data_IF_043867086939
#
_entry.id   IF_043867086939
#
_cell.length_a   1.000
_cell.length_b   1.000
_cell.length_c   1.000
_cell.angle_alpha   90.00
_cell.angle_beta   90.00
_cell.angle_gamma   90.00
#
_symmetry.space_group_name_H-M   'P 1'
#
loop_
_entity.id
_entity.type
_entity.pdbx_description
1 polymer ?
#
# COMPACT_ATOMS: atom_id res chain seq x y z
N UNK A 1 -67.46 21.68 -69.12
CA UNK A 1 -67.84 21.87 -67.93
C UNK A 1 -67.96 22.99 -67.58
N UNK A 2 -68.90 24.06 -67.79
CA UNK A 2 -69.42 25.44 -67.65
C UNK A 2 -70.95 25.99 -67.86
N UNK A 3 -71.98 24.73 -67.54
CA UNK A 3 -73.22 24.86 -68.25
C UNK A 3 -74.06 23.92 -67.43
N UNK A 4 -73.71 23.33 -66.23
CA UNK A 4 -74.47 23.43 -65.30
C UNK A 4 -74.37 24.14 -63.66
N UNK A 5 -74.03 25.32 -63.99
CA UNK A 5 -74.00 26.45 -63.12
C UNK A 5 -74.97 27.42 -63.54
N UNK A 6 -75.62 27.58 -64.35
CA UNK A 6 -76.35 28.82 -64.65
C UNK A 6 -77.90 28.34 -64.16
N UNK A 7 -78.36 27.15 -63.89
CA UNK A 7 -79.55 26.48 -63.57
C UNK A 7 -79.94 26.34 -62.18
N UNK A 8 -78.96 26.43 -61.27
CA UNK A 8 -78.96 26.05 -59.56
C UNK A 8 -79.94 27.36 -59.00
N UNK A 9 -80.64 27.40 -58.15
CA UNK A 9 -81.54 28.27 -57.60
C UNK A 9 -80.34 28.79 -56.64
N UNK A 10 -80.62 30.40 -56.78
CA UNK A 10 -79.67 31.63 -56.47
C UNK A 10 -80.49 31.68 -55.10
N UNK A 11 -79.65 31.40 -53.61
CA UNK A 11 -80.74 31.47 -52.46
C UNK A 11 -81.11 33.04 -52.30
N UNK A 12 -82.73 33.24 -52.32
CA UNK A 12 -82.63 34.51 -51.69
C UNK A 12 -82.17 35.23 -50.58
N UNK A 13 -81.63 36.08 -50.27
CA UNK A 13 -80.33 36.80 -49.39
C UNK A 13 -81.44 38.13 -49.00
N UNK A 14 -82.34 38.70 -49.60
CA UNK A 14 -82.81 39.75 -49.37
C UNK A 14 -83.60 39.99 -48.17
N UNK A 15 -83.91 39.03 -47.08
CA UNK A 15 -84.71 39.04 -45.99
C UNK A 15 -83.15 38.58 -44.88
N UNK A 16 -82.04 38.07 -45.50
CA UNK A 16 -80.87 37.06 -44.71
C UNK A 16 -80.68 38.70 -43.87
N UNK A 17 -80.59 38.16 -42.45
CA UNK A 17 -80.49 38.78 -41.02
C UNK A 17 -79.10 39.28 -41.00
N UNK A 18 -77.98 38.32 -42.15
CA UNK A 18 -76.11 39.26 -41.51
C UNK A 18 -76.40 39.54 -42.79
N UNK A 19 -76.54 39.47 -43.67
CA UNK A 19 -76.38 40.26 -44.85
C UNK A 19 -77.11 41.39 -44.82
N UNK A 20 -78.52 41.62 -44.26
CA UNK A 20 -78.85 42.97 -43.67
C UNK A 20 -78.24 44.13 -42.46
N UNK A 21 -77.44 43.31 -41.55
CA UNK A 21 -76.79 44.40 -40.63
C UNK A 21 -75.72 44.48 -41.58
N UNK A 22 -75.02 43.75 -42.69
CA UNK A 22 -73.65 44.02 -42.80
C UNK A 22 -73.97 45.57 -44.19
N UNK A 23 -75.17 45.22 -44.74
CA UNK A 23 -75.71 46.92 -45.61
C UNK A 23 -75.98 47.70 -44.65
N UNK A 24 -76.59 47.45 -43.68
CA UNK A 24 -76.90 48.99 -42.40
C UNK A 24 -75.85 49.08 -41.97
N UNK A 25 -74.51 48.58 -41.69
CA UNK A 25 -73.29 49.30 -41.46
C UNK A 25 -72.83 49.80 -42.75
N UNK A 26 -72.60 49.51 -43.06
CA UNK A 26 -71.87 50.28 -44.90
C UNK A 26 -73.05 51.44 -45.21
N UNK A 27 -74.30 51.61 -45.06
CA UNK A 27 -75.39 52.31 -45.54
C UNK A 27 -74.82 53.76 -43.97
N UNK A 28 -74.61 53.14 -43.23
CA UNK A 28 -74.37 54.23 -41.68
C UNK A 28 -72.78 54.75 -41.61
N UNK A 29 -71.86 53.87 -42.63
CA UNK A 29 -70.60 54.10 -42.68
C UNK A 29 -70.16 55.59 -42.41
N UNK A 30 -71.06 56.74 -42.51
CA UNK A 30 -70.47 58.00 -42.45
C UNK A 30 -70.73 58.22 -41.01
N UNK A 31 -71.58 58.15 -40.31
CA UNK A 31 -71.70 58.14 -38.88
C UNK A 31 -70.64 56.96 -38.10
N UNK A 32 -70.46 56.14 -38.35
CA UNK A 32 -69.21 55.28 -38.00
C UNK A 32 -67.87 55.75 -38.08
N UNK A 33 -67.74 56.50 -39.08
CA UNK A 33 -66.30 57.33 -39.52
C UNK A 33 -66.30 58.43 -38.50
N UNK A 34 -67.67 59.48 -38.43
CA UNK A 34 -68.15 60.48 -37.61
C UNK A 34 -66.91 60.10 -35.95
N UNK A 35 -67.05 59.36 -35.47
CA UNK A 35 -66.32 58.73 -34.10
C UNK A 35 -65.53 58.36 -33.82
N UNK A 36 -64.72 58.74 -35.03
CA UNK A 36 -62.89 58.14 -35.35
C UNK A 36 -62.80 59.60 -35.09
N UNK A 37 -63.08 60.71 -34.91
CA UNK A 37 -62.64 62.29 -35.07
C UNK A 37 -61.13 62.46 -35.10
N UNK A 38 -60.64 63.52 -35.63
CA UNK A 38 -59.26 64.24 -35.58
C UNK A 38 -58.06 63.98 -34.37
N UNK A 39 -57.58 62.63 -34.61
CA UNK A 39 -56.20 62.55 -33.47
C UNK A 39 -55.08 63.95 -33.89
N UNK A 40 -55.37 64.71 -33.25
CA UNK A 40 -54.26 65.79 -33.09
C UNK A 40 -53.71 65.41 -31.83
N UNK A 41 -52.13 65.18 -31.71
CA UNK A 41 -51.32 64.41 -31.17
C UNK A 41 -50.18 65.37 -30.43
N UNK A 42 -50.32 66.03 -28.87
CA UNK A 42 -49.70 66.51 -28.57
C UNK A 42 -48.27 65.46 -27.75
N UNK A 43 -47.09 66.15 -28.78
CA UNK A 43 -45.97 65.39 -27.92
C UNK A 43 -45.29 65.80 -26.96
N UNK A 44 -45.44 65.12 -25.45
CA UNK A 44 -45.03 65.51 -24.30
C UNK A 44 -44.04 64.28 -24.40
N UNK A 45 -42.54 64.71 -23.94
CA UNK A 45 -41.52 63.66 -23.51
C UNK A 45 -41.47 63.49 -22.42
N UNK A 46 -42.29 62.13 -21.14
CA UNK A 46 -41.81 62.37 -20.51
C UNK A 46 -41.08 61.40 -20.06
N UNK A 47 -39.27 62.01 -19.96
CA UNK A 47 -38.52 60.87 -18.96
C UNK A 47 -38.99 59.69 -17.88
N UNK A 48 -38.89 58.47 -18.24
CA UNK A 48 -39.21 57.85 -17.77
C UNK A 48 -37.79 56.82 -17.65
N UNK A 49 -37.05 56.02 -16.54
CA UNK A 49 -36.31 55.23 -16.29
C UNK A 49 -36.97 54.54 -15.74
N UNK A 50 -36.44 53.38 -17.23
CA UNK A 50 -36.85 51.45 -17.00
C UNK A 50 -35.84 51.01 -16.40
N UNK A 51 -35.71 50.77 -15.20
CA UNK A 51 -34.59 49.74 -14.73
C UNK A 51 -34.33 48.51 -15.70
N UNK A 52 -33.76 48.18 -16.39
CA UNK A 52 -33.49 46.69 -17.28
C UNK A 52 -32.53 46.36 -16.26
N UNK A 53 -33.30 44.94 -16.16
CA UNK A 53 -31.82 44.03 -15.64
C UNK A 53 -30.89 43.77 -16.27
N UNK A 54 -29.84 44.41 -16.69
CA UNK A 54 -28.45 43.73 -17.39
C UNK A 54 -28.10 42.02 -16.93
N UNK A 55 -27.88 41.71 -17.23
CA UNK A 55 -27.75 39.92 -16.65
C UNK A 55 -26.15 39.85 -16.65
N UNK A 56 -25.26 39.91 -15.59
CA UNK A 56 -23.99 39.97 -15.40
C UNK A 56 -23.86 38.05 -16.02
N UNK A 57 -23.06 38.07 -17.13
CA UNK A 57 -23.27 36.53 -17.84
C UNK A 57 -21.47 37.13 -17.73
N UNK A 58 -21.30 35.95 -16.91
CA UNK A 58 -19.62 35.39 -16.35
C UNK A 58 -19.53 34.01 -17.22
N UNK A 59 -18.31 34.12 -17.68
CA UNK A 59 -17.87 32.79 -18.39
C UNK A 59 -17.28 32.17 -17.26
N UNK A 60 -16.93 30.37 -17.04
CA UNK A 60 -16.13 29.90 -15.89
C UNK A 60 -15.30 29.31 -17.19
N UNK A 61 -14.01 29.51 -17.23
CA UNK A 61 -13.20 28.37 -18.15
C UNK A 61 -13.12 26.95 -16.71
N UNK A 62 -13.52 25.82 -17.23
CA UNK A 62 -13.26 24.94 -16.15
C UNK A 62 -11.91 23.95 -16.27
N UNK A 63 -11.29 23.77 -15.49
CA UNK A 63 -9.58 23.55 -15.68
C UNK A 63 -9.56 21.88 -15.74
N UNK A 64 -9.37 20.92 -16.40
CA UNK A 64 -9.33 19.88 -16.81
C UNK A 64 -9.23 18.96 -15.14
N UNK A 65 -10.65 18.59 -15.09
CA UNK A 65 -10.53 17.67 -13.19
C UNK A 65 -9.57 16.76 -13.14
N UNK A 66 -8.68 16.75 -12.23
CA UNK A 66 -7.83 16.41 -11.60
C UNK A 66 -8.07 15.45 -10.16
N UNK A 67 -9.21 15.55 -9.82
CA UNK A 67 -9.99 15.02 -8.54
C UNK A 67 -9.91 13.84 -8.01
N UNK A 68 -9.54 13.48 -7.49
CA UNK A 68 -8.51 11.87 -7.39
C UNK A 68 -9.09 11.78 -5.83
N UNK A 69 -9.79 10.28 -5.64
CA UNK A 69 -9.99 9.06 -4.45
C UNK A 69 -9.16 8.16 -4.34
N UNK A 70 -7.78 7.18 -4.18
CA UNK A 70 -7.58 6.14 -4.45
C UNK A 70 -6.43 5.85 -3.49
N UNK A 71 -6.03 4.65 -3.10
CA UNK A 71 -4.55 4.24 -2.29
C UNK A 71 -3.48 3.67 -3.09
N UNK A 72 -2.40 3.71 -2.24
CA UNK A 72 -1.35 3.78 -2.87
C UNK A 72 -0.79 2.68 -2.33
N UNK A 73 -0.69 1.51 -2.70
CA UNK A 73 0.69 0.62 -1.75
C UNK A 73 2.19 0.00 -2.15
N UNK A 74 2.68 0.53 -1.20
CA UNK A 74 4.33 0.36 -1.10
C UNK A 74 4.37 -1.43 -0.66
N UNK A 75 4.88 -2.13 -1.62
CA UNK A 75 5.64 -3.44 -1.56
C UNK A 75 6.77 -3.65 -1.17
N UNK A 76 7.13 -2.91 0.23
CA UNK A 76 8.49 -4.06 0.35
C UNK A 76 8.57 -5.19 0.83
N UNK A 77 9.93 -5.70 0.91
CA UNK A 77 10.23 -7.41 1.64
C UNK A 77 11.66 -7.16 1.88
N UNK A 78 12.20 -7.63 2.97
CA UNK A 78 13.24 -8.15 2.65
C UNK A 78 13.52 -9.29 4.43
N UNK A 79 14.70 -10.13 3.72
CA UNK A 79 15.27 -11.19 4.09
C UNK A 79 16.29 -11.38 3.69
N UNK A 80 17.14 -12.33 4.10
CA UNK A 80 19.16 -13.35 4.23
C UNK A 80 18.22 -14.56 4.39
N UNK A 81 17.45 -14.72 5.47
CA UNK A 81 17.25 -16.58 5.42
C UNK A 81 15.25 -16.73 5.97
N UNK A 82 15.33 -17.58 5.95
CA UNK A 82 13.22 -17.75 6.47
C UNK A 82 13.34 -19.15 7.32
N UNK A 83 12.48 -19.08 8.27
CA UNK A 83 12.29 -20.60 8.85
C UNK A 83 11.83 -21.55 7.62
N UNK A 84 12.11 -22.24 8.28
CA UNK A 84 11.81 -23.50 7.43
C UNK A 84 11.05 -24.65 8.12
N UNK A 85 11.76 -25.40 9.46
CA UNK A 85 11.36 -26.28 10.13
C UNK A 85 12.03 -26.67 11.40
N UNK A 86 11.46 -26.65 12.63
CA UNK A 86 11.93 -27.28 13.43
C UNK A 86 11.60 -26.09 14.70
N UNK A 87 12.28 -25.64 16.04
CA UNK A 87 12.40 -24.28 16.89
C UNK A 87 12.37 -22.94 16.10
N UNK A 88 11.54 -21.97 16.21
CA UNK A 88 11.51 -20.88 15.04
C UNK A 88 11.96 -19.88 16.44
N UNK A 89 13.01 -19.12 16.37
CA UNK A 89 13.22 -18.17 16.73
C UNK A 89 14.24 -17.28 16.02
N UNK A 90 13.91 -16.45 15.05
CA UNK A 90 14.57 -15.54 14.37
C UNK A 90 14.07 -13.91 14.82
N UNK A 91 15.05 -12.87 15.25
CA UNK A 91 15.02 -11.80 15.74
C UNK A 91 16.64 -11.26 15.42
N UNK A 92 16.49 -9.85 15.27
CA UNK A 92 16.75 -8.69 14.79
C UNK A 92 18.08 -8.50 16.25
N UNK A 93 19.04 -8.17 16.29
CA UNK A 93 20.01 -7.49 16.77
C UNK A 93 20.53 -6.33 16.37
N UNK A 94 20.34 -5.61 15.26
CA UNK A 94 20.19 -3.97 14.51
C UNK A 94 20.70 -3.99 13.47
N UNK A 95 20.86 -3.27 12.82
CA UNK A 95 20.83 -3.23 11.60
C UNK A 95 22.15 -3.77 11.21
N UNK A 96 21.72 -5.16 9.97
CA UNK A 96 22.43 -5.72 9.57
C UNK A 96 23.26 -6.92 10.56
N UNK A 97 22.17 -7.22 11.11
CA UNK A 97 22.33 -8.14 12.14
C UNK A 97 21.24 -9.20 12.63
N UNK A 98 21.31 -10.16 12.66
CA UNK A 98 19.90 -11.37 13.18
C UNK A 98 20.54 -12.37 14.02
N UNK A 99 20.03 -12.79 15.04
CA UNK A 99 20.10 -13.91 15.87
C UNK A 99 19.43 -15.15 15.34
N UNK A 100 19.64 -15.75 15.02
CA UNK A 100 18.69 -17.20 14.89
C UNK A 100 19.12 -18.43 16.36
N UNK A 101 18.16 -18.86 16.75
CA UNK A 101 18.65 -19.88 17.74
C UNK A 101 18.32 -21.02 17.28
N UNK A 102 19.27 -22.20 17.36
CA UNK A 102 19.03 -23.75 17.11
C UNK A 102 18.57 -24.24 18.26
N UNK A 103 17.63 -25.15 18.33
CA UNK A 103 17.04 -25.81 19.32
C UNK A 103 15.96 -25.25 20.02
N UNK A 104 15.74 -25.90 20.96
CA UNK A 104 14.47 -25.58 22.00
C UNK A 104 15.58 -24.08 22.85
N UNK A 105 15.11 -23.40 23.49
CA UNK A 105 15.54 -22.64 24.54
C UNK A 105 14.56 -23.03 25.77
N UNK A 106 15.04 -23.50 26.68
CA UNK A 106 14.69 -24.22 28.23
C UNK A 106 15.52 -24.57 29.08
N UNK A 107 14.60 -25.04 30.07
CA UNK A 107 16.11 -25.82 30.86
C UNK A 107 15.36 -27.07 31.39
N UNK A 108 15.78 -28.34 31.52
CA UNK A 108 15.44 -29.54 32.36
C UNK A 108 14.53 -30.25 31.54
N UNK A 109 14.42 -30.33 30.00
CA UNK A 109 13.34 -30.77 28.92
C UNK A 109 13.40 -31.79 28.32
N UNK A 110 14.39 -32.41 28.67
CA UNK A 110 15.26 -33.82 28.08
C UNK A 110 15.40 -34.54 29.43
N UNK A 111 15.46 -35.68 30.04
CA UNK A 111 15.71 -36.69 30.69
C UNK A 111 15.79 -38.26 30.53
N UNK A 112 16.97 -38.68 31.04
CA UNK A 112 17.27 -40.21 30.91
C UNK A 112 19.12 -40.29 31.24
N UNK A 113 19.30 -41.54 30.92
CA UNK A 113 20.77 -41.64 31.33
C UNK A 113 21.57 -42.16 29.99
N UNK A 114 22.71 -41.50 30.09
CA UNK A 114 23.78 -41.65 28.57
C UNK A 114 22.46 -41.34 27.13
N UNK A 115 21.60 -40.57 27.55
CA UNK A 115 20.27 -40.75 26.01
C UNK A 115 21.08 -39.42 25.41
N UNK A 116 20.74 -40.00 24.07
CA UNK A 116 21.36 -39.24 23.02
C UNK A 116 19.95 -38.50 22.85
N UNK A 117 19.41 -37.42 22.93
CA UNK A 117 18.88 -36.21 21.86
C UNK A 117 19.17 -35.44 20.81
N UNK A 118 18.68 -35.50 19.41
CA UNK A 118 18.86 -34.88 18.41
C UNK A 118 17.61 -34.06 18.09
N UNK A 119 17.92 -32.90 17.61
CA UNK A 119 16.94 -31.57 17.11
C UNK A 119 17.17 -30.59 15.93
N UNK A 120 16.58 -30.51 15.06
CA UNK A 120 16.68 -30.14 14.01
C UNK A 120 16.35 -28.92 13.75
N UNK A 121 16.85 -27.52 13.72
CA UNK A 121 16.32 -26.36 13.26
C UNK A 121 16.89 -26.27 11.58
N UNK A 122 15.71 -25.74 10.48
CA UNK A 122 15.99 -25.72 9.28
C UNK A 122 15.93 -24.20 8.81
N UNK A 123 16.33 -23.60 7.84
CA UNK A 123 16.13 -21.84 7.10
C UNK A 123 16.39 -22.40 6.33
N UNK A 124 15.85 -21.69 4.99
CA UNK A 124 15.92 -21.07 3.91
C UNK A 124 16.78 -20.24 3.86
N UNK A 125 17.41 -20.06 2.75
CA UNK A 125 18.91 -19.12 2.48
C UNK A 125 18.16 -18.22 1.47
N UNK A 126 17.35 -17.24 1.79
CA UNK A 126 16.32 -16.48 0.71
C UNK A 126 17.66 -15.28 0.10
N UNK A 127 18.92 -14.85 0.26
CA UNK A 127 19.92 -14.03 -0.32
C UNK A 127 21.33 -14.52 0.45
N UNK A 128 21.57 -14.99 -0.30
CA UNK A 128 23.66 -16.25 0.06
C UNK A 128 23.97 -14.76 0.21
N UNK A 129 24.31 -13.91 -1.29
CA UNK A 129 25.01 -12.49 -1.64
C UNK A 129 24.91 -10.88 -0.68
N UNK A 130 23.79 -11.40 0.24
CA UNK A 130 23.56 -10.03 1.63
C UNK A 130 24.48 -10.80 2.68
N UNK A 131 24.49 -11.94 2.99
CA UNK A 131 25.25 -12.45 4.39
C UNK A 131 26.51 -12.34 4.48
N UNK A 132 27.14 -11.54 5.27
CA UNK A 132 28.46 -10.98 5.50
C UNK A 132 29.28 -12.25 6.31
N UNK A 133 28.71 -12.80 7.03
CA UNK A 133 29.10 -13.62 8.22
C UNK A 133 27.94 -14.34 8.68
N UNK A 134 28.25 -15.87 9.42
CA UNK A 134 27.17 -16.47 9.98
C UNK A 134 28.29 -17.30 11.33
N UNK A 135 28.01 -17.10 12.63
CA UNK A 135 29.18 -17.39 13.63
C UNK A 135 28.21 -18.42 14.87
N UNK A 136 28.10 -19.47 15.36
CA UNK A 136 27.56 -19.98 16.11
C UNK A 136 28.65 -19.53 17.79
N UNK A 137 27.63 -18.31 18.18
CA UNK A 137 28.04 -17.63 19.13
C UNK A 137 27.93 -17.87 21.06
N UNK A 138 27.08 -18.68 20.89
CA UNK A 138 26.71 -18.96 22.15
C UNK A 138 26.16 -20.77 22.02
N UNK A 139 26.26 -21.44 23.13
CA UNK A 139 26.35 -22.36 23.41
C UNK A 139 25.42 -23.10 24.83
N UNK A 140 24.28 -23.58 25.23
CA UNK A 140 23.94 -24.03 26.48
C UNK A 140 23.92 -25.24 26.12
N UNK A 141 24.48 -26.38 27.66
CA UNK A 141 23.95 -27.61 27.20
C UNK A 141 24.41 -28.55 28.63
N UNK A 142 23.89 -29.67 29.46
CA UNK A 142 23.77 -30.16 30.23
C UNK A 142 25.20 -31.21 29.87
N UNK A 143 25.33 -32.29 30.07
CA UNK A 143 26.70 -33.28 30.12
C UNK A 143 27.49 -33.01 28.50
N UNK A 144 26.93 -33.21 27.24
CA UNK A 144 27.24 -33.13 25.97
C UNK A 144 26.87 -32.36 25.25
N UNK A 145 26.72 -31.81 24.20
CA UNK A 145 26.67 -31.49 22.99
C UNK A 145 27.67 -31.06 21.69
N UNK A 146 26.94 -31.50 20.69
CA UNK A 146 27.52 -31.59 19.51
C UNK A 146 26.82 -30.28 17.96
N UNK A 147 27.24 -29.66 17.51
CA UNK A 147 26.51 -28.96 16.61
C UNK A 147 26.66 -29.12 15.03
N UNK A 148 25.85 -29.65 14.26
CA UNK A 148 26.09 -29.88 13.20
C UNK A 148 25.21 -29.12 12.12
N UNK A 149 26.06 -28.45 10.42
CA UNK A 149 25.69 -27.83 10.31
C UNK A 149 25.80 -27.95 8.80
N UNK A 150 24.81 -28.26 7.96
CA UNK A 150 25.05 -28.51 6.11
C UNK A 150 23.72 -28.55 5.16
N UNK A 151 23.95 -29.34 3.98
CA UNK A 151 22.40 -29.53 3.92
C UNK A 151 21.80 -30.91 4.23
N UNK A 152 20.26 -30.52 4.15
CA UNK A 152 19.60 -32.06 4.92
C UNK A 152 19.98 -33.34 4.55
N UNK A 153 20.74 -34.27 5.71
CA UNK A 153 21.72 -35.05 5.26
C UNK A 153 22.99 -35.20 5.03
N UNK A 154 23.79 -34.13 4.95
CA UNK A 154 24.70 -33.74 4.66
C UNK A 154 25.41 -33.03 5.36
N UNK A 155 24.92 -32.87 6.92
CA UNK A 155 25.75 -32.01 7.97
C UNK A 155 27.10 -32.49 8.49
N UNK A 156 28.01 -31.76 8.70
CA UNK A 156 28.94 -31.88 9.11
C UNK A 156 29.32 -31.42 10.44
N UNK A 157 29.97 -31.78 11.26
CA UNK A 157 30.05 -31.12 12.62
C UNK A 157 30.45 -30.37 12.73
N UNK A 158 30.61 -29.09 13.12
CA UNK A 158 31.29 -27.26 13.26
C UNK A 158 31.81 -27.47 14.34
N UNK A 159 31.30 -27.64 15.89
CA UNK A 159 31.37 -27.58 17.25
C UNK A 159 31.18 -29.02 17.98
N UNK A 160 31.63 -29.01 19.05
CA UNK A 160 31.32 -29.61 20.16
C UNK A 160 31.87 -29.33 21.83
N UNK A 161 31.31 -29.77 22.92
CA UNK A 161 31.44 -29.69 24.13
C UNK A 161 30.98 -30.31 25.11
N UNK A 162 31.74 -30.58 26.28
CA UNK A 162 32.41 -29.75 26.81
C UNK A 162 34.43 -30.13 26.37
N UNK A 163 34.90 -30.89 25.48
CA UNK A 163 35.34 -31.77 24.95
C UNK A 163 35.38 -32.89 23.79
N UNK A 164 36.59 -33.54 23.99
CA UNK A 164 36.51 -34.57 22.85
C UNK A 164 35.27 -35.27 22.94
N UNK A 165 34.64 -35.80 23.68
CA UNK A 165 34.11 -37.07 23.73
C UNK A 165 32.61 -36.79 23.87
N UNK A 166 31.81 -37.74 23.53
CA UNK A 166 30.12 -37.87 23.31
C UNK A 166 29.53 -39.13 23.86
N UNK A 167 29.70 -39.67 25.11
CA UNK A 167 28.89 -40.02 25.47
C UNK A 167 27.96 -40.78 25.00
N UNK A 168 26.96 -41.75 25.17
CA UNK A 168 27.68 -43.22 25.38
C UNK A 168 28.82 -43.99 23.81
N UNK A 169 28.48 -42.83 22.79
CA UNK A 169 28.98 -43.14 21.38
C UNK A 169 30.99 -42.73 21.70
N UNK A 170 31.33 -42.12 22.27
CA UNK A 170 32.77 -42.19 23.15
C UNK A 170 32.65 -42.98 24.51
N UNK A 171 34.10 -43.06 24.86
CA UNK A 171 34.56 -43.90 26.07
C UNK A 171 34.13 -42.80 26.91
N UNK A 172 33.94 -42.82 28.59
CA UNK A 172 33.76 -41.54 29.43
C UNK A 172 32.73 -41.52 30.42
N UNK A 173 32.34 -41.04 31.36
CA UNK A 173 30.91 -40.79 31.79
C UNK A 173 29.95 -39.89 31.37
N UNK A 174 28.61 -40.64 31.14
CA UNK A 174 28.15 -39.67 30.53
C UNK A 174 27.54 -38.65 31.67
N UNK A 175 27.62 -38.54 32.48
CA UNK A 175 26.86 -37.52 33.70
C UNK A 175 28.23 -37.03 34.05
N UNK A 176 28.32 -35.48 33.79
CA UNK A 176 29.53 -34.28 34.50
C UNK A 176 29.03 -33.51 35.18
N UNK A 177 27.30 -33.73 35.75
CA UNK A 177 26.94 -33.20 37.30
C UNK A 177 27.39 -31.34 36.75
N UNK A 178 26.99 -30.62 35.86
CA UNK A 178 27.23 -29.80 35.31
C UNK A 178 26.93 -28.82 33.93
N UNK A 179 25.74 -28.28 34.22
CA UNK A 179 25.16 -27.31 33.06
C UNK A 179 26.20 -26.21 32.40
N UNK A 180 26.48 -26.52 31.39
CA UNK A 180 27.64 -25.39 30.36
C UNK A 180 27.11 -24.64 29.50
N UNK A 181 27.59 -23.58 29.53
CA UNK A 181 27.26 -22.01 29.13
C UNK A 181 28.82 -21.62 28.62
N UNK A 182 28.70 -21.68 26.76
CA UNK A 182 30.12 -21.07 26.15
C UNK A 182 29.69 -19.98 24.98
N UNK A 183 30.79 -19.30 24.59
CA UNK A 183 30.79 -18.77 23.31
C UNK A 183 31.88 -19.41 22.50
N UNK A 184 30.78 -20.30 21.58
CA UNK A 184 31.69 -21.28 20.78
C UNK A 184 32.65 -20.27 19.38
N UNK A 185 32.82 -19.07 19.42
CA UNK A 185 32.95 -18.15 18.45
C UNK A 185 33.15 -19.35 16.98
N UNK A 186 32.39 -20.20 16.36
CA UNK A 186 32.91 -21.00 15.32
C UNK A 186 31.78 -20.62 14.60
N UNK A 187 32.60 -20.06 12.95
CA UNK A 187 32.54 -20.03 12.21
C UNK A 187 31.97 -20.72 11.49
N UNK A 188 30.39 -20.30 10.81
CA UNK A 188 29.83 -21.21 9.90
C UNK A 188 29.12 -20.90 8.71
N UNK A 189 29.80 -19.34 8.48
CA UNK A 189 29.46 -18.63 7.27
C UNK A 189 29.38 -19.19 5.81
N UNK A 190 30.39 -20.06 5.69
CA UNK A 190 30.46 -21.35 4.33
C UNK A 190 28.72 -21.79 4.05
N UNK A 191 28.16 -22.15 5.62
CA UNK A 191 27.02 -23.14 5.00
C UNK A 191 25.63 -22.51 4.32
N UNK A 192 26.25 -20.65 4.80
CA UNK A 192 24.87 -19.74 4.29
C UNK A 192 25.50 -19.19 2.68
N UNK A 193 26.91 -18.80 2.64
CA UNK A 193 27.31 -18.77 1.47
C UNK A 193 27.68 -19.49 0.54
N UNK A 194 27.87 -20.79 0.18
CA UNK A 194 28.06 -21.92 -0.63
C UNK A 194 26.94 -22.31 -1.01
N UNK A 195 25.51 -21.77 -0.77
CA UNK A 195 24.51 -22.52 -1.51
C UNK A 195 23.61 -21.41 -2.32
N UNK A 196 22.18 -21.55 -3.10
CA UNK A 196 21.41 -21.42 -4.05
C UNK A 196 20.84 -20.42 -3.28
N UNK A 197 20.16 -19.66 -3.89
CA UNK A 197 19.30 -18.48 -3.42
C UNK A 197 18.08 -19.79 -2.90
N UNK A 198 17.35 -20.11 -2.15
CA UNK A 198 15.94 -20.81 -1.68
C UNK A 198 16.82 -22.52 -1.23
N UNK A 199 18.29 -22.93 -0.95
CA UNK A 199 17.95 -24.16 -0.48
C UNK A 199 18.33 -23.55 1.09
N UNK A 200 18.09 -24.74 1.46
CA UNK A 200 17.88 -25.40 3.40
C UNK A 200 19.19 -25.33 3.84
N UNK A 201 19.36 -24.67 5.08
CA UNK A 201 20.42 -25.01 5.89
C UNK A 201 20.03 -25.37 6.82
N UNK A 202 20.73 -26.63 7.22
CA UNK A 202 20.24 -27.75 8.55
C UNK A 202 20.91 -27.58 9.52
N UNK A 203 20.65 -27.05 10.69
CA UNK A 203 21.22 -27.62 12.23
C UNK A 203 20.98 -28.71 12.60
N UNK A 204 22.05 -29.56 13.23
CA UNK A 204 21.21 -30.61 13.81
C UNK A 204 22.30 -30.31 15.08
N UNK A 205 21.38 -30.59 16.59
CA UNK A 205 22.31 -30.21 17.82
C UNK A 205 22.17 -31.64 18.36
N UNK A 206 23.03 -32.26 19.05
CA UNK A 206 22.85 -33.92 19.65
C UNK A 206 23.32 -33.03 20.62
N UNK A 207 22.54 -33.68 22.11
CA UNK A 207 22.72 -33.83 23.14
C UNK A 207 22.83 -34.90 24.09
N UNK A 208 24.16 -35.46 24.41
CA UNK A 208 23.96 -36.52 25.41
C UNK A 208 23.79 -35.94 26.79
N UNK A 209 22.55 -36.65 27.79
CA UNK A 209 22.04 -36.18 28.80
C UNK A 209 21.92 -37.23 29.77
N UNK A 210 22.35 -36.79 30.95
CA UNK A 210 21.89 -37.69 32.25
C UNK A 210 21.20 -36.98 33.65
N UNK A 211 20.26 -37.91 34.04
CA UNK A 211 19.26 -36.95 34.50
C UNK A 211 18.11 -36.34 33.70
N UNK A 212 18.46 -34.89 34.09
CA UNK A 212 17.58 -33.93 33.21
C UNK A 212 18.58 -33.22 32.97
N UNK A 213 18.80 -32.32 31.62
CA UNK A 213 19.12 -31.46 30.81
C UNK A 213 18.38 -30.95 29.97
N UNK A 214 19.28 -30.24 29.33
CA UNK A 214 19.03 -28.90 28.04
C UNK A 214 19.78 -28.93 27.02
N UNK A 215 20.04 -28.60 25.94
CA UNK A 215 20.55 -27.74 24.84
C UNK A 215 20.21 -27.22 23.80
N UNK A 216 21.11 -26.25 23.20
CA UNK A 216 20.71 -24.79 22.70
C UNK A 216 21.57 -24.16 22.29
N UNK A 217 21.80 -23.68 21.05
CA UNK A 217 22.48 -22.63 20.69
C UNK A 217 21.99 -21.03 20.04
N UNK A 218 22.83 -20.34 19.50
CA UNK A 218 22.73 -18.60 19.15
C UNK A 218 23.80 -18.86 17.91
N UNK A 219 23.20 -18.52 16.68
CA UNK A 219 23.98 -18.20 15.02
C UNK A 219 23.06 -17.19 15.36
N UNK A 220 24.79 -15.92 15.12
CA UNK A 220 24.53 -14.29 14.58
C UNK A 220 24.88 -14.50 13.56
N UNK A 221 24.16 -13.72 12.52
CA UNK A 221 24.48 -13.63 11.41
C UNK A 221 24.30 -11.83 10.79
N UNK A 222 25.41 -11.64 9.97
CA UNK A 222 25.85 -10.26 9.89
C UNK A 222 25.49 -9.92 8.09
N UNK A 223 24.78 -9.32 8.22
CA UNK A 223 25.04 -9.11 6.66
C UNK A 223 24.40 -7.49 6.17
N UNK A 224 24.50 -7.42 4.36
CA UNK A 224 24.66 -6.26 4.26
C UNK A 224 23.68 -5.68 3.75
N UNK A 225 22.27 -4.85 4.76
CA UNK A 225 21.07 -4.30 4.91
C UNK A 225 20.80 -4.18 3.24
N UNK A 226 21.66 -3.31 2.46
CA UNK A 226 20.91 -2.63 1.05
C UNK A 226 20.98 -3.85 0.39
N UNK A 227 21.29 -5.14 0.60
CA UNK A 227 21.20 -6.15 0.22
C UNK A 227 20.20 -7.19 0.17
N UNK A 228 19.59 -7.07 1.81
CA UNK A 228 18.89 -7.93 2.12
C UNK A 228 17.59 -7.04 2.11
N UNK A 229 17.37 -6.41 1.02
CA UNK A 229 16.04 -6.00 0.52
C UNK A 229 15.85 -6.62 -0.82
N UNK A 230 14.54 -7.36 -0.78
CA UNK A 230 14.34 -8.17 -2.03
C UNK A 230 13.26 -7.72 -2.30
N UNK A 231 12.37 -6.37 -2.26
CA UNK A 231 11.32 -5.56 -2.76
C UNK A 231 11.30 -4.43 -2.66
N UNK A 232 10.64 -3.46 -3.36
CA UNK A 232 10.91 -2.25 -3.14
C UNK A 232 9.95 -2.05 -4.41
N UNK A 233 8.25 -1.50 -4.62
CA UNK A 233 7.86 -1.27 -5.35
C UNK A 233 6.31 -0.44 -4.69
N UNK A 234 6.35 0.68 -5.38
CA UNK A 234 5.17 1.38 -5.21
C UNK A 234 4.12 1.09 -6.62
N UNK A 235 2.85 0.78 -5.85
CA UNK A 235 2.00 0.54 -7.17
C UNK A 235 0.72 1.42 -6.55
N UNK A 236 -0.58 1.70 -7.38
CA UNK A 236 -0.34 1.99 -8.91
C UNK A 236 -0.12 3.21 -9.32
N UNK A 237 0.92 2.93 -10.52
CA UNK A 237 1.04 4.46 -11.00
C UNK A 237 0.55 5.44 -11.24
N UNK A 238 -0.75 5.68 -11.90
CA UNK A 238 -1.79 6.15 -12.03
C UNK A 238 -2.24 6.72 -10.98
N UNK A 239 -2.54 5.93 -9.76
CA UNK A 239 -2.82 6.99 -8.29
C UNK A 239 -1.46 7.51 -7.77
N UNK A 240 -0.45 7.19 -7.98
CA UNK A 240 0.84 8.45 -8.11
C UNK A 240 0.62 9.25 -8.74
N UNK A 241 0.37 9.46 -9.98
CA UNK A 241 0.73 10.60 -10.41
C UNK A 241 -0.14 11.40 -9.82
N UNK A 242 -1.47 11.02 -9.89
CA UNK A 242 -2.49 11.49 -8.96
C UNK A 242 -2.65 12.62 -7.69
N UNK A 243 -1.18 11.37 -6.75
CA UNK A 243 -1.55 11.92 -5.76
C UNK A 243 -0.02 13.09 -5.86
N UNK A 244 0.48 13.40 -6.83
CA UNK A 244 1.87 14.73 -7.10
C UNK A 244 0.87 15.44 -7.39
N UNK A 245 -0.11 15.33 -8.39
CA UNK A 245 -1.18 16.09 -9.21
C UNK A 245 -1.94 16.81 -8.00
N UNK A 246 -2.63 16.20 -7.02
CA UNK A 246 -3.45 17.09 -5.94
C UNK A 246 -2.49 17.56 -4.49
N UNK A 247 -1.18 17.27 -4.66
CA UNK A 247 -0.03 18.00 -4.15
C UNK A 247 0.52 19.10 -4.47
N UNK A 248 0.43 19.41 -5.78
CA UNK A 248 0.62 20.78 -6.08
C UNK A 248 -0.59 21.71 -6.46
N UNK A 249 -1.87 21.24 -6.87
CA UNK A 249 -2.63 21.29 -6.55
C UNK A 249 -3.56 22.17 -5.12
N UNK A 250 -2.79 21.55 -4.18
CA UNK A 250 -3.19 22.00 -2.59
C UNK A 250 -2.67 23.22 -2.20
N UNK A 251 -0.79 23.30 -3.18
CA UNK A 251 0.24 24.46 -3.02
C UNK A 251 -0.12 25.90 -3.82
N UNK A 252 -0.75 25.30 -4.77
CA UNK A 252 -1.12 26.57 -5.60
C UNK A 252 -2.69 26.83 -5.38
N UNK A 253 -3.58 26.39 -4.62
CA UNK A 253 -4.99 26.74 -4.20
C UNK A 253 -5.85 26.14 -5.07
N UNK A 254 -5.62 25.50 -6.16
CA UNK A 254 -6.29 24.57 -6.75
C UNK A 254 -7.08 23.24 -6.28
N UNK A 255 -6.88 22.99 -5.81
CA UNK A 255 -7.19 21.41 -5.14
C UNK A 255 -7.99 21.94 -3.46
N UNK A 256 -8.74 21.08 -3.40
CA UNK A 256 -8.98 20.85 -2.28
C UNK A 256 -9.01 18.77 -1.26
N UNK A 257 -8.45 18.97 -0.53
CA UNK A 257 -8.07 17.30 0.02
C UNK A 257 -6.94 17.35 0.96
N UNK A 258 -6.37 15.68 0.97
CA UNK A 258 -4.86 15.53 1.95
C UNK A 258 -4.70 13.69 0.80
N UNK A 259 -3.24 13.91 0.95
CA UNK A 259 -2.24 13.01 0.89
C UNK A 259 -1.33 12.51 1.95
N UNK A 260 -1.70 11.26 2.53
CA UNK A 260 -1.38 10.47 3.51
C UNK A 260 -0.94 9.79 3.56
N UNK A 261 0.25 9.41 4.23
CA UNK A 261 0.39 7.73 4.90
C UNK A 261 -0.60 7.49 5.92
N UNK A 262 -1.42 6.26 6.01
CA UNK A 262 -2.07 5.57 6.21
C UNK A 262 -1.74 4.30 7.24
N UNK A 263 -0.69 4.07 6.47
CA UNK A 263 0.07 2.50 7.31
C UNK A 263 1.78 2.72 7.15
N UNK A 264 2.28 3.18 8.34
CA UNK A 264 3.35 3.86 8.61
C UNK A 264 3.93 2.82 9.84
N UNK A 265 4.83 1.63 9.85
CA UNK A 265 5.09 0.59 10.39
C UNK A 265 6.77 1.11 11.07
N UNK A 266 6.88 2.45 11.08
CA UNK A 266 8.34 2.57 11.70
C UNK A 266 8.76 3.36 12.99
N UNK A 267 9.55 2.88 13.61
CA UNK A 267 10.27 3.05 14.98
C UNK A 267 10.39 4.79 15.00
N UNK A 268 10.96 4.84 16.16
CA UNK A 268 11.54 6.57 16.36
C UNK A 268 12.99 6.56 15.26
N UNK A 269 13.62 5.88 15.53
CA UNK A 269 14.88 5.50 14.10
C UNK A 269 14.45 5.74 13.10
N UNK A 270 13.50 5.46 12.70
CA UNK A 270 12.73 5.45 10.66
C UNK A 270 13.15 4.36 10.35
N UNK A 271 13.35 3.28 11.42
CA UNK A 271 13.46 2.35 11.17
C UNK A 271 11.92 0.81 10.79
N UNK A 272 12.29 0.16 10.44
CA UNK A 272 10.99 -1.05 10.82
C UNK A 272 12.26 -2.90 10.82
N UNK A 273 10.98 -3.89 10.85
CA UNK A 273 11.71 -5.02 11.19
C UNK A 273 10.73 -6.12 10.12
N UNK A 274 11.03 -6.41 9.41
CA UNK A 274 10.95 -7.40 8.31
C UNK A 274 11.46 -8.57 8.27
N UNK A 275 10.88 -10.10 8.67
CA UNK A 275 11.23 -11.20 8.30
C UNK A 275 12.51 -11.30 9.67
N UNK A 276 12.76 -10.63 10.17
CA UNK A 276 14.07 -10.96 11.83
C UNK A 276 14.81 -9.74 10.87
N UNK A 277 14.67 -9.52 9.70
CA UNK A 277 15.83 -8.62 9.08
C UNK A 277 15.50 -6.99 9.72
N UNK A 278 16.45 -5.98 10.25
CA UNK A 278 16.07 -4.72 10.24
C UNK A 278 16.37 -3.89 8.82
N UNK A 279 15.30 -3.24 8.52
CA UNK A 279 15.52 -2.18 7.76
C UNK A 279 15.09 -0.73 7.80
N UNK A 280 15.41 0.41 7.32
CA UNK A 280 15.47 1.82 7.57
C UNK A 280 15.04 2.63 6.31
N UNK A 281 14.10 3.61 6.35
CA UNK A 281 13.97 4.25 5.41
C UNK A 281 14.75 4.62 4.42
N UNK A 282 16.58 4.94 5.00
CA UNK A 282 17.23 5.43 3.91
C UNK A 282 17.61 3.96 3.16
N UNK A 283 17.66 3.40 3.14
CA UNK A 283 17.71 1.94 2.73
C UNK A 283 16.80 1.58 1.29
N UNK A 284 15.86 2.23 1.24
CA UNK A 284 14.86 2.37 0.23
C UNK A 284 14.87 3.10 -0.89
N UNK A 285 14.01 3.03 -2.12
CA UNK A 285 14.27 3.98 -2.83
C UNK A 285 13.55 5.23 -2.67
N UNK A 286 13.71 6.67 -2.69
CA UNK A 286 12.79 7.52 -2.20
C UNK A 286 11.76 7.35 -2.74
N UNK A 287 10.75 7.89 -1.54
CA UNK A 287 9.05 7.81 -1.92
C UNK A 287 8.77 8.61 -3.09
N UNK A 288 8.09 8.10 -4.48
CA UNK A 288 7.75 8.49 -5.45
C UNK A 288 6.47 9.34 -4.80
N UNK A 289 6.19 9.90 -3.91
CA UNK A 289 5.36 10.71 -3.64
C UNK A 289 5.62 11.75 -2.69
N UNK A 290 5.97 12.96 -2.32
CA UNK A 290 6.15 14.33 -2.12
C UNK A 290 5.68 13.93 -0.71
N UNK A 291 6.50 14.32 0.55
CA UNK A 291 6.43 14.22 1.79
C UNK A 291 5.94 12.93 2.37
N UNK A 292 5.78 11.83 1.43
CA UNK A 292 5.44 10.81 2.33
C UNK A 292 7.22 9.93 2.51
N UNK A 293 7.19 9.26 3.50
CA UNK A 293 8.05 8.33 4.02
C UNK A 293 8.31 7.36 3.30
N UNK A 294 9.60 7.25 3.21
CA UNK A 294 9.88 5.65 2.34
C UNK A 294 9.22 4.43 2.66
N UNK A 295 9.12 4.23 3.94
CA UNK A 295 8.69 3.10 4.63
C UNK A 295 6.95 3.29 4.69
N UNK A 296 6.35 3.49 4.05
CA UNK A 296 4.82 4.00 4.18
C UNK A 296 4.42 2.89 3.27
N UNK A 297 3.75 2.02 4.14
CA UNK A 297 2.93 1.13 3.27
C UNK A 297 1.46 0.87 2.42
N UNK A 298 1.03 2.17 3.03
CA UNK A 298 -0.77 2.67 2.77
C UNK A 298 -0.33 4.17 2.37
N UNK A 299 -1.08 4.51 1.49
CA UNK A 299 -1.03 6.00 0.98
C UNK A 299 -2.25 6.18 0.72
N UNK A 300 -3.33 7.07 1.65
CA UNK A 300 -4.75 7.80 1.02
C UNK A 300 -4.94 8.73 0.27
N UNK A 301 -5.06 8.89 -1.12
CA UNK A 301 -4.99 10.03 -1.71
C UNK A 301 -6.74 10.37 -1.81
N UNK A 302 -7.02 11.81 -1.58
CA UNK A 302 -7.82 12.40 -1.42
C UNK A 302 -7.87 13.52 -1.82
N UNK A 303 -8.53 14.31 -3.42
CA UNK A 303 -8.21 15.35 -3.58
C UNK A 303 -9.79 16.10 -4.70
N UNK A 304 -10.05 17.11 -4.53
CA UNK A 304 -10.96 17.56 -5.44
C UNK A 304 -10.72 18.48 -5.80
N UNK A 305 -11.13 18.81 -6.95
CA UNK A 305 -10.83 20.13 -8.00
C UNK A 305 -11.85 20.40 -8.73
N UNK A 306 -12.35 22.00 -7.81
CA UNK A 306 -14.08 22.33 -8.36
C UNK A 306 -13.33 23.72 -7.88
N UNK A 307 -12.26 24.20 -8.94
CA UNK A 307 -11.78 25.63 -9.42
C UNK A 307 -12.37 26.29 -10.51
N UNK A 308 -13.20 27.72 -10.60
CA UNK A 308 -14.00 27.91 -11.44
C UNK A 308 -13.20 29.42 -11.81
N UNK A 309 -12.50 29.57 -12.80
CA UNK A 309 -12.16 31.47 -12.91
C UNK A 309 -13.07 32.10 -13.53
N UNK A 310 -13.59 33.01 -13.08
CA UNK A 310 -14.36 34.19 -14.01
C UNK A 310 -13.35 34.79 -14.55
N UNK A 311 -13.73 35.03 -15.67
CA UNK A 311 -13.23 36.55 -16.56
C UNK A 311 -13.94 37.36 -16.15
N UNK A 312 -13.55 38.20 -15.39
CA UNK A 312 -14.07 40.02 -16.01
C UNK A 312 -14.12 40.63 -16.69
#
# INVERSE_FOLDING_TARGET
MLLDATNRSRPDFSNDPVLNLSKNTDDNIDVISSGFGDCSAETTVKKSMIQTHVPDYQHCQRVEDQSADCEITHRYDASVIKHYDGPYNLKSCGTGCAELWIGKVGDNYWGGYCKIYEQYTRVQVTNPAAIVSATLEYAKWDDYMQVWVGKSGQEKKVWQGPNGNFPPETDGRCELSTSWERNPNTDVTQYFKNVNPGDVVTFKIRVSVSGNGEGFGRIRIHYDPAKAITKDEWSPQTCISAANTVIDGLKDGFAEGNVSCIDNSTDASGCTVVNGVRICGSQLSPSPINNIPPLCKKVSVKGSYDFCWFLL
#
